data_IF_327386590473
#
_entry.id   IF_327386590473
#
_cell.length_a   1.000
_cell.length_b   1.000
_cell.length_c   1.000
_cell.angle_alpha   90.00
_cell.angle_beta   90.00
_cell.angle_gamma   90.00
#
_symmetry.space_group_name_H-M   'P 1'
#
loop_
_entity.id
_entity.type
_entity.pdbx_description
1 polymer ?
#
# COMPACT_ATOMS: atom_id res chain seq x y z
N UNK A 1 -4.96 7.37 8.69
CA UNK A 1 -3.89 6.19 8.59
C UNK A 1 -3.11 6.22 9.59
N UNK A 2 -2.91 4.81 9.72
CA UNK A 2 -1.92 4.25 11.10
C UNK A 2 -0.80 3.70 10.93
N UNK A 3 0.38 3.68 11.29
CA UNK A 3 1.62 3.04 10.54
C UNK A 3 2.30 2.71 11.77
N UNK A 4 2.73 1.53 11.63
CA UNK A 4 3.95 0.60 12.70
C UNK A 4 4.74 0.07 12.26
N UNK A 5 6.39 0.34 12.34
CA UNK A 5 7.13 0.14 11.32
C UNK A 5 8.12 -0.47 11.90
N UNK A 6 8.61 -2.04 12.14
CA UNK A 6 9.60 -2.37 12.81
C UNK A 6 10.73 -2.81 11.91
N UNK A 7 11.56 -2.42 12.41
CA UNK A 7 12.94 -2.93 11.91
C UNK A 7 13.70 -3.36 12.88
N UNK A 8 13.82 -5.02 12.29
CA UNK A 8 14.70 -5.79 13.25
C UNK A 8 16.49 -5.48 13.35
N UNK A 9 16.81 -5.73 14.38
CA UNK A 9 16.89 -5.64 15.57
C UNK A 9 16.72 -3.74 16.49
N UNK A 10 16.24 -3.26 15.43
CA UNK A 10 17.25 -2.01 15.89
C UNK A 10 15.94 -1.15 16.68
N UNK A 11 14.73 -0.67 15.73
CA UNK A 11 13.99 0.48 15.80
C UNK A 11 12.63 0.33 15.38
N UNK A 12 11.23 0.88 15.89
CA UNK A 12 10.07 0.98 15.86
C UNK A 12 9.89 2.29 15.41
N UNK A 13 8.83 2.29 14.58
CA UNK A 13 8.44 4.18 13.49
C UNK A 13 6.90 3.98 13.85
N UNK A 14 6.09 5.15 14.47
CA UNK A 14 5.07 5.29 14.62
C UNK A 14 4.31 6.60 13.95
N UNK A 15 3.55 6.38 13.05
CA UNK A 15 3.36 7.83 12.40
C UNK A 15 2.02 7.66 11.36
N UNK A 16 1.36 9.11 11.91
CA UNK A 16 -0.08 9.42 11.19
C UNK A 16 -0.23 10.21 9.91
N UNK A 17 -1.07 9.74 9.41
CA UNK A 17 -1.18 10.26 8.07
C UNK A 17 -2.60 10.63 7.51
N UNK A 18 -3.09 11.85 6.95
CA UNK A 18 -4.12 11.80 6.05
C UNK A 18 -4.28 10.58 5.01
N UNK A 19 -5.10 9.81 4.80
CA UNK A 19 -5.40 8.72 4.06
C UNK A 19 -6.23 9.34 2.99
N UNK A 20 -6.18 8.85 1.60
CA UNK A 20 -7.00 8.96 0.21
C UNK A 20 -6.88 7.74 -0.70
N UNK A 21 -7.69 7.89 -0.87
CA UNK A 21 -8.10 6.74 -1.83
C UNK A 21 -8.44 7.63 -3.33
N UNK A 22 -8.49 6.48 -4.40
CA UNK A 22 -8.65 7.00 -5.85
C UNK A 22 -9.05 5.57 -6.80
N UNK A 23 -10.05 5.81 -7.34
CA UNK A 23 -10.12 4.54 -8.76
C UNK A 23 -8.40 4.92 -9.46
N UNK A 24 -8.38 4.08 -9.51
CA UNK A 24 -6.67 3.95 -10.83
C UNK A 24 -7.27 3.08 -12.34
N UNK A 25 -6.85 3.50 -12.77
CA UNK A 25 -7.31 3.27 -14.40
C UNK A 25 -5.60 2.49 -14.94
N UNK A 26 -5.74 1.50 -15.68
CA UNK A 26 -4.02 1.50 -16.88
C UNK A 26 -4.55 1.26 -17.96
N UNK A 27 -3.36 0.75 -18.85
CA UNK A 27 -3.76 0.87 -20.49
C UNK A 27 -4.99 -0.15 -20.76
N UNK A 28 -5.75 -0.22 -21.80
CA UNK A 28 -6.62 -1.25 -22.21
C UNK A 28 -5.35 -2.15 -22.58
N UNK A 29 -5.88 -3.79 -22.29
CA UNK A 29 -5.23 -4.90 -22.51
C UNK A 29 -4.39 -5.61 -21.33
N UNK A 30 -4.31 -4.52 -19.83
CA UNK A 30 -3.35 -5.10 -18.72
C UNK A 30 -4.17 -5.59 -17.82
N UNK A 31 -3.95 -5.93 -16.58
CA UNK A 31 -4.34 -6.51 -15.92
C UNK A 31 -4.06 -4.67 -14.63
N UNK A 32 -4.71 -3.78 -15.09
CA UNK A 32 -4.15 -2.49 -14.78
C UNK A 32 -5.29 -1.71 -13.81
N UNK A 33 -6.66 -1.96 -13.56
CA UNK A 33 -7.22 -1.42 -13.17
C UNK A 33 -7.12 -1.23 -11.56
N UNK A 34 -7.99 -0.78 -10.60
CA UNK A 34 -7.63 -0.71 -9.36
C UNK A 34 -8.29 -0.02 -8.17
N UNK A 35 -7.51 0.12 -7.01
CA UNK A 35 -7.64 0.92 -5.80
C UNK A 35 -6.54 1.71 -5.36
N UNK A 36 -6.26 2.76 -5.82
CA UNK A 36 -4.84 3.28 -5.34
C UNK A 36 -5.25 4.06 -3.82
N UNK A 37 -4.60 3.56 -2.58
CA UNK A 37 -4.62 4.48 -1.37
C UNK A 37 -3.21 4.82 -0.93
N UNK A 38 -3.07 6.21 -0.48
CA UNK A 38 -1.87 6.26 -0.20
C UNK A 38 -2.27 7.37 1.09
N UNK A 39 -0.89 7.74 1.98
CA UNK A 39 -1.15 8.95 2.40
C UNK A 39 0.64 9.33 3.34
N UNK A 40 0.50 10.50 3.09
CA UNK A 40 1.96 11.02 3.23
C UNK A 40 1.50 12.20 4.34
N UNK A 41 2.92 12.11 5.40
CA UNK A 41 2.77 13.50 6.10
C UNK A 41 4.61 13.70 7.21
N UNK A 42 5.11 14.32 6.68
CA UNK A 42 6.31 14.84 7.05
C UNK A 42 7.61 13.75 6.40
N UNK A 43 7.19 13.60 5.13
CA UNK A 43 8.44 12.92 4.46
C UNK A 43 8.20 11.44 5.02
N UNK A 44 7.27 10.97 5.19
CA UNK A 44 6.61 9.67 6.23
C UNK A 44 5.89 9.22 4.84
N UNK A 45 5.37 7.96 4.20
CA UNK A 45 4.52 7.92 3.45
C UNK A 45 4.11 6.43 3.53
N UNK A 46 2.84 6.12 3.33
CA UNK A 46 2.37 4.55 2.49
C UNK A 46 1.44 4.76 1.23
N UNK A 47 1.72 3.72 0.14
CA UNK A 47 0.74 2.95 -0.67
C UNK A 47 0.79 1.85 -0.81
N UNK A 48 -0.58 1.70 -0.86
CA UNK A 48 -1.25 0.46 -0.66
C UNK A 48 -2.53 0.70 -2.57
N UNK A 49 -1.90 -0.22 -3.40
CA UNK A 49 -2.79 -0.65 -4.45
C UNK A 49 -3.10 -1.85 -4.67
N UNK A 50 -4.37 -1.83 -4.48
CA UNK A 50 -5.46 -2.45 -4.61
C UNK A 50 -5.34 -3.39 -6.19
N UNK A 51 -5.01 -4.30 -6.90
CA UNK A 51 -4.96 -4.30 -8.14
C UNK A 51 -6.08 -5.77 -8.51
N UNK A 52 -7.12 -5.19 -9.13
CA UNK A 52 -7.87 -5.87 -9.75
C UNK A 52 -8.65 -5.73 -11.03
N UNK A 53 -8.70 -6.88 -11.74
CA UNK A 53 -9.81 -6.64 -13.01
C UNK A 53 -11.00 -6.26 -13.06
N UNK A 54 -11.87 -6.42 -12.28
CA UNK A 54 -13.42 -5.90 -11.63
C UNK A 54 -13.54 -5.39 -10.36
N UNK A 55 -14.51 -5.71 -9.37
CA UNK A 55 -14.83 -4.73 -8.59
C UNK A 55 -14.04 -5.13 -7.15
N UNK A 56 -13.72 -4.21 -6.64
CA UNK A 56 -12.70 -4.21 -4.85
C UNK A 56 -13.94 -5.17 -4.26
N UNK A 57 -13.27 -6.31 -3.89
CA UNK A 57 -14.37 -7.29 -2.84
C UNK A 57 -13.74 -6.72 -1.15
N UNK A 58 -14.45 -6.99 -0.67
CA UNK A 58 -13.94 -6.96 0.77
C UNK A 58 -13.60 -8.40 1.07
N UNK A 59 -12.44 -9.14 2.36
CA UNK A 59 -11.77 -9.91 2.33
C UNK A 59 -10.14 -9.95 2.57
N UNK A 60 -9.62 -10.79 2.76
CA UNK A 60 -8.24 -11.14 2.68
C UNK A 60 -7.80 -10.99 1.29
N UNK A 61 -6.39 -10.35 0.96
CA UNK A 61 -6.05 -10.13 -0.71
C UNK A 61 -4.65 -10.31 -0.14
N UNK A 62 -3.65 -11.42 -0.41
CA UNK A 62 -2.43 -11.26 -0.77
C UNK A 62 -1.65 -10.06 -1.25
N UNK A 63 -0.29 -9.97 -0.13
CA UNK A 63 0.23 -8.90 -1.21
C UNK A 63 1.05 -8.80 -2.04
N UNK A 64 1.48 -8.60 -3.36
CA UNK A 64 1.85 -8.82 -4.61
C UNK A 64 3.31 -8.63 -4.62
N UNK A 65 4.45 -9.75 -4.83
CA UNK A 65 5.91 -9.42 -5.49
C UNK A 65 5.98 -8.44 -6.06
N UNK A 66 6.79 -7.26 -5.79
CA UNK A 66 7.41 -6.59 -7.21
C UNK A 66 7.37 -6.94 -8.22
N UNK A 67 6.80 -6.62 -9.16
CA UNK A 67 7.12 -7.77 -10.60
C UNK A 67 6.28 -8.65 -10.78
N UNK A 68 5.54 -9.05 -9.76
CA UNK A 68 4.14 -10.21 -10.32
C UNK A 68 3.27 -8.91 -11.11
N UNK A 69 3.55 -9.76 -12.38
CA UNK A 69 2.30 -9.87 -13.62
C UNK A 69 1.15 -10.48 -13.78
N UNK A 70 1.36 -11.98 -13.05
CA UNK A 70 0.59 -12.94 -13.41
C UNK A 70 -0.92 -13.01 -12.34
N UNK A 71 -0.52 -12.39 -11.12
CA UNK A 71 -1.76 -12.14 -10.09
C UNK A 71 -2.69 -11.30 -11.12
N UNK A 72 -3.76 -11.74 -10.91
CA UNK A 72 -5.21 -10.62 -11.58
C UNK A 72 -5.56 -9.81 -10.32
N UNK A 73 -5.85 -10.50 -9.21
CA UNK A 73 -5.64 -10.00 -8.15
C UNK A 73 -4.61 -9.75 -6.99
N UNK A 74 -4.43 -8.87 -6.35
CA UNK A 74 -3.76 -8.43 -5.13
C UNK A 74 -3.17 -7.20 -4.36
N UNK A 75 -2.46 -6.61 -3.72
CA UNK A 75 -1.87 -5.92 -3.09
C UNK A 75 -0.57 -5.42 -3.39
N UNK A 76 -0.24 -4.64 -4.15
CA UNK A 76 0.63 -3.96 -3.68
C UNK A 76 1.06 -3.28 -2.60
N UNK A 77 2.24 -2.90 -1.69
CA UNK A 77 1.97 -2.35 -0.72
C UNK A 77 2.97 -1.46 -0.53
N UNK A 78 3.93 -0.39 -0.31
CA UNK A 78 5.18 0.05 -0.23
C UNK A 78 4.99 1.05 0.69
N UNK A 79 6.17 1.40 1.95
CA UNK A 79 6.50 2.38 2.61
C UNK A 79 7.93 2.99 2.34
N UNK A 80 7.51 4.51 2.76
CA UNK A 80 8.82 5.54 2.94
C UNK A 80 8.31 6.09 4.61
N UNK A 81 9.87 6.31 5.15
CA UNK A 81 9.91 6.46 6.15
C UNK A 81 11.33 7.37 6.66
N UNK A 82 10.91 8.56 7.22
CA UNK A 82 12.41 9.24 7.37
C UNK A 82 12.74 8.58 8.51
N UNK A 83 14.71 8.55 8.63
CA UNK A 83 15.31 7.97 9.68
C UNK A 83 16.25 9.97 10.11
N UNK A 84 16.29 10.35 10.97
CA UNK A 84 17.16 11.83 10.61
C UNK A 84 16.43 12.45 9.52
N UNK A 85 17.25 12.98 8.52
CA UNK A 85 16.83 13.59 7.18
C UNK A 85 17.02 12.59 6.52
N UNK A 86 17.48 11.60 6.45
CA UNK A 86 17.51 10.01 5.82
C UNK A 86 16.39 9.42 5.18
N UNK A 87 16.04 9.84 4.02
CA UNK A 87 14.89 8.72 3.32
C UNK A 87 14.86 7.22 2.92
N UNK A 88 14.07 6.55 3.68
CA UNK A 88 14.16 4.69 3.46
C UNK A 88 13.03 4.77 3.05
N UNK A 89 12.90 3.45 2.38
CA UNK A 89 11.77 2.92 1.50
C UNK A 89 12.03 1.40 1.31
N UNK A 90 10.97 0.31 1.55
CA UNK A 90 10.71 -0.63 1.28
C UNK A 90 9.24 -1.10 1.17
N UNK A 91 9.16 -2.13 -0.01
CA UNK A 91 8.43 -2.36 -0.52
C UNK A 91 7.67 -3.94 0.30
N UNK A 92 6.22 -4.14 0.30
CA UNK A 92 6.45 -5.28 1.22
C UNK A 92 6.21 -6.72 0.14
N UNK A 93 7.08 -7.67 0.40
CA UNK A 93 7.39 -8.42 -0.47
C UNK A 93 6.48 -9.53 -0.06
N UNK A 94 5.84 -9.81 1.19
CA UNK A 94 4.66 -10.60 1.66
C UNK A 94 3.89 -9.92 2.83
N UNK A 95 2.51 -10.62 3.20
CA UNK A 95 1.95 -10.87 3.71
C UNK A 95 0.61 -10.69 3.42
N UNK A 96 -0.66 -9.84 4.22
CA UNK A 96 -1.83 -9.48 3.35
C UNK A 96 -2.53 -8.55 4.03
N UNK A 97 -3.15 -7.94 3.31
CA UNK A 97 -4.09 -6.83 2.90
C UNK A 97 -5.73 -7.42 3.21
N UNK A 98 -6.36 -7.00 4.59
CA UNK A 98 -7.93 -7.34 4.57
C UNK A 98 -8.21 -6.26 4.58
N UNK A 99 -9.58 -5.55 3.61
CA UNK A 99 -10.28 -5.12 2.87
C UNK A 99 -11.85 -4.92 3.44
N UNK A 100 -12.17 -4.28 4.16
CA UNK A 100 -13.39 -3.73 4.02
C UNK A 100 -14.10 -2.91 3.12
N UNK A 101 -15.12 -2.89 2.54
CA UNK A 101 -15.59 -2.39 1.49
C UNK A 101 -17.11 -1.93 1.95
N UNK A 102 -17.72 -0.32 1.82
CA UNK A 102 -18.86 0.38 2.05
C UNK A 102 -18.97 1.12 0.37
N UNK A 103 -20.35 0.85 0.71
CA UNK A 103 -20.80 1.54 -0.45
C UNK A 103 -19.87 2.86 -1.51
N UNK A 104 -19.71 3.79 -0.77
CA UNK A 104 -18.28 4.76 -1.50
C UNK A 104 -17.23 4.84 -0.79
N UNK A 105 -16.72 4.03 0.27
CA UNK A 105 -16.05 4.09 0.94
C UNK A 105 -14.96 2.45 1.21
N UNK A 106 -13.66 2.89 1.62
CA UNK A 106 -13.01 0.84 1.77
C UNK A 106 -12.11 1.80 2.82
N UNK A 107 -12.12 0.57 4.11
CA UNK A 107 -11.29 0.86 4.95
C UNK A 107 -10.24 -0.73 4.70
N UNK A 108 -9.31 -0.65 5.72
CA UNK A 108 -8.26 -1.94 5.21
C UNK A 108 -7.13 -1.83 6.16
N UNK A 109 -6.61 -2.63 6.65
CA UNK A 109 -5.60 -3.13 7.17
C UNK A 109 -4.18 -4.48 6.24
N UNK A 110 -3.56 -4.20 6.62
CA UNK A 110 -2.12 -4.44 5.56
C UNK A 110 -1.25 -5.03 7.21
N UNK A 111 -0.62 -6.31 6.95
CA UNK A 111 0.34 -6.79 7.93
C UNK A 111 1.11 -7.64 7.13
N UNK A 112 2.48 -7.27 7.03
CA UNK A 112 3.63 -8.04 6.01
C UNK A 112 5.13 -7.39 6.36
N UNK A 113 5.71 -7.85 5.83
CA UNK A 113 7.23 -7.85 5.77
C UNK A 113 7.97 -6.85 4.55
N UNK A 114 8.67 -6.77 4.19
CA UNK A 114 9.79 -6.28 3.03
C UNK A 114 11.34 -6.11 3.40
N UNK A 115 11.87 -6.17 2.58
CA UNK A 115 13.48 -5.29 2.40
C UNK A 115 13.72 -4.22 2.07
N UNK A 116 14.40 -2.81 2.82
CA UNK A 116 14.70 -1.84 3.02
C UNK A 116 15.36 -1.82 1.70
N UNK A 117 15.01 -1.11 0.52
CA UNK A 117 15.87 -0.61 -0.73
C UNK A 117 17.50 -0.73 -1.00
N UNK A 118 17.78 0.23 0.23
CA UNK A 118 19.39 0.41 0.62
C UNK A 118 20.07 -0.46 1.24
N UNK A 119 19.17 -0.70 2.57
CA UNK A 119 20.35 -1.52 2.95
C UNK A 119 19.97 -2.94 3.60
N UNK A 120 19.10 -3.64 2.69
CA UNK A 120 18.66 -5.26 2.68
C UNK A 120 18.34 -5.66 4.34
N UNK A 121 17.55 -4.41 4.85
CA UNK A 121 17.28 -4.42 6.31
C UNK A 121 15.67 -4.99 6.03
N UNK A 122 15.51 -5.67 7.45
CA UNK A 122 14.25 -6.24 7.30
C UNK A 122 13.27 -5.75 7.84
N UNK A 123 12.27 -5.20 7.52
CA UNK A 123 10.94 -4.17 8.16
C UNK A 123 9.55 -5.04 8.13
N UNK A 124 9.17 -5.04 9.43
CA UNK A 124 7.74 -5.63 9.63
C UNK A 124 6.88 -4.19 9.34
N UNK A 125 5.75 -4.55 8.81
CA UNK A 125 4.71 -3.38 8.64
C UNK A 125 3.40 -3.58 9.10
N UNK A 126 2.46 -3.17 9.88
CA UNK A 126 1.54 -2.72 9.90
C UNK A 126 0.59 -1.54 9.48
N UNK A 127 -0.08 -1.40 8.43
CA UNK A 127 -0.38 -0.23 8.53
C UNK A 127 -2.63 -0.42 8.49
N UNK A 128 -2.93 0.52 9.02
CA UNK A 128 -4.52 0.54 9.41
C UNK A 128 -4.79 2.07 8.86
N UNK A 129 -6.17 1.66 7.92
CA UNK A 129 -6.45 2.64 7.52
C UNK A 129 -8.09 2.66 7.93
N UNK A 130 -9.25 3.61 8.18
CA UNK A 130 -10.37 3.87 8.67
C UNK A 130 -10.76 3.94 7.65
N UNK A 131 -12.09 3.66 7.75
CA UNK A 131 -13.15 4.52 6.27
C UNK A 131 -12.65 5.43 5.60
N UNK A 132 -12.46 5.12 4.23
CA UNK A 132 -11.83 6.71 3.26
C UNK A 132 -12.55 6.53 2.44
N UNK A 133 -13.27 7.55 1.76
CA UNK A 133 -14.01 7.80 0.65
C UNK A 133 -13.58 8.08 -0.15
N UNK A 134 -14.09 7.14 -1.62
CA UNK A 134 -13.15 6.92 -3.01
C UNK A 134 -13.30 8.13 -3.69
N UNK A 135 -12.64 8.60 -4.24
CA UNK A 135 -12.68 9.20 -4.63
C UNK A 135 -13.11 9.17 -6.60
N UNK A 136 -14.13 9.55 -7.13
CA UNK A 136 -14.74 9.62 -8.64
C UNK A 136 -13.76 9.65 -9.34
N UNK A 137 -12.73 10.76 -8.85
CA UNK A 137 -11.34 10.31 -10.21
C UNK A 137 -11.05 9.35 -10.45
N UNK A 138 -10.50 9.09 -11.57
CA UNK A 138 -9.20 8.11 -11.55
C UNK A 138 -7.78 8.78 -12.04
N UNK A 139 -7.30 8.27 -10.90
CA UNK A 139 -5.36 7.97 -11.59
C UNK A 139 -4.74 7.48 -12.64
N UNK A 140 -3.77 7.38 -12.56
CA UNK A 140 -3.22 6.27 -13.55
C UNK A 140 -2.69 5.42 -12.50
N UNK A 141 -2.49 3.98 -13.00
CA UNK A 141 -2.32 2.72 -11.56
C UNK A 141 -0.56 2.76 -12.04
N UNK A 142 0.01 3.42 -13.44
CA UNK A 142 1.37 3.48 -13.47
C UNK A 142 1.88 4.25 -12.60
N UNK A 143 3.10 3.50 -11.50
CA UNK A 143 4.03 4.10 -10.99
C UNK A 143 4.81 4.72 -11.87
N UNK A 144 5.19 6.05 -11.91
CA UNK A 144 6.27 6.21 -12.41
C UNK A 144 7.41 5.68 -11.67
N UNK A 145 8.00 4.86 -11.67
CA UNK A 145 9.65 4.99 -10.99
C UNK A 145 10.64 5.19 -11.61
#
# INVERSE_FOLDING_TARGET
>A
MRVVLTRLPKDTLRFETPARAYRCAGPRGHIGGGLLLQGVSGGNGVVVWLRTPDSIASGAWPVLQRGDTLSPRGATVGVRFMLGDAAHGAPLDSGTVWVTRADNAVALAARGSGSETFTSAHTAVEVRIDAVPVGADTVSCRSQL
#
